data_IF_181601532556
#
_entry.id   IF_181601532556
#
_cell.length_a   1.000
_cell.length_b   1.000
_cell.length_c   1.000
_cell.angle_alpha   90.00
_cell.angle_beta   90.00
_cell.angle_gamma   90.00
#
_symmetry.space_group_name_H-M   'P 1'
#
loop_
_entity.id
_entity.type
_entity.pdbx_description
1 polymer ?
#
# COMPACT_ATOMS: atom_id res chain seq x y z
N UNK A 1 -37.17 5.67 -11.05
CA UNK A 1 -36.46 6.01 -12.78
C UNK A 1 -35.06 6.76 -12.32
N UNK A 2 -34.45 5.35 -12.48
CA UNK A 2 -32.52 5.59 -12.26
C UNK A 2 -32.05 6.64 -13.22
N UNK A 3 -31.66 7.83 -12.37
CA UNK A 3 -30.72 8.80 -13.30
C UNK A 3 -29.36 8.23 -13.48
N UNK A 4 -29.32 7.51 -14.55
CA UNK A 4 -27.95 7.49 -15.09
C UNK A 4 -27.77 8.58 -16.10
N UNK A 5 -27.21 9.98 -15.05
CA UNK A 5 -26.21 10.99 -16.36
C UNK A 5 -25.39 10.27 -16.32
N UNK A 6 -24.97 10.53 -18.13
CA UNK A 6 -23.85 10.66 -18.46
C UNK A 6 -22.71 11.33 -18.09
N UNK A 7 -21.54 11.07 -18.15
CA UNK A 7 -20.26 11.72 -17.31
C UNK A 7 -20.30 12.96 -18.77
N UNK A 8 -20.89 13.18 -20.04
CA UNK A 8 -20.89 14.00 -20.83
C UNK A 8 -21.51 15.72 -20.93
N UNK A 9 -22.21 15.81 -20.05
CA UNK A 9 -23.31 16.36 -19.61
C UNK A 9 -22.75 17.47 -18.52
N UNK A 10 -21.52 17.18 -18.29
CA UNK A 10 -20.45 18.13 -17.54
C UNK A 10 -20.16 19.78 -17.82
N UNK A 11 -20.76 20.01 -19.15
CA UNK A 11 -20.39 21.06 -19.41
C UNK A 11 -21.11 22.14 -19.92
N UNK A 12 -22.62 21.90 -19.98
CA UNK A 12 -23.89 23.09 -20.42
C UNK A 12 -24.49 23.49 -18.92
N UNK A 13 -24.13 23.25 -17.88
CA UNK A 13 -25.23 23.69 -16.80
C UNK A 13 -24.27 23.59 -15.27
N UNK A 14 -23.44 24.44 -15.64
CA UNK A 14 -22.27 24.30 -14.18
C UNK A 14 -22.47 25.62 -13.67
N UNK A 15 -22.81 25.62 -12.51
CA UNK A 15 -23.30 26.16 -11.17
C UNK A 15 -21.76 26.29 -10.60
N UNK A 16 -21.27 27.75 -10.11
CA UNK A 16 -20.15 28.31 -9.30
C UNK A 16 -18.87 27.12 -9.18
N UNK A 17 -19.32 25.71 -8.36
CA UNK A 17 -18.87 24.82 -7.50
C UNK A 17 -18.34 23.69 -8.61
N UNK A 18 -18.27 23.75 -9.33
CA UNK A 18 -17.43 22.55 -10.36
C UNK A 18 -16.23 23.54 -10.98
N UNK A 19 -15.15 22.37 -10.58
CA UNK A 19 -13.73 23.05 -11.67
C UNK A 19 -13.73 22.09 -13.03
N UNK A 20 -14.27 22.64 -13.99
CA UNK A 20 -14.33 22.33 -15.60
C UNK A 20 -12.71 21.31 -15.44
N UNK A 21 -12.64 20.48 -16.25
CA UNK A 21 -11.48 19.52 -16.11
C UNK A 21 -11.28 19.87 -17.93
N UNK A 22 -9.41 19.73 -17.11
CA UNK A 22 -9.11 20.59 -17.97
C UNK A 22 -8.77 20.31 -19.12
N UNK A 23 -8.60 20.49 -20.28
CA UNK A 23 -8.45 20.33 -21.88
C UNK A 23 -8.13 18.61 -22.33
N UNK A 24 -6.70 18.81 -21.70
CA UNK A 24 -5.73 17.70 -21.78
C UNK A 24 -7.04 16.24 -21.22
N UNK A 25 -7.57 16.38 -20.89
CA UNK A 25 -8.38 15.51 -20.07
C UNK A 25 -9.90 15.14 -20.36
N UNK A 26 -10.18 16.10 -22.05
CA UNK A 26 -11.02 15.81 -22.66
C UNK A 26 -10.73 15.72 -24.15
N UNK A 27 -9.45 15.35 -24.22
CA UNK A 27 -9.50 14.17 -25.03
C UNK A 27 -9.38 12.76 -24.71
N UNK A 28 -9.59 12.34 -23.79
CA UNK A 28 -10.12 10.86 -23.90
C UNK A 28 -11.65 10.92 -24.02
N UNK A 29 -12.67 11.78 -23.97
CA UNK A 29 -14.01 11.89 -24.46
C UNK A 29 -14.16 12.01 -26.19
N UNK A 30 -12.88 12.09 -26.63
CA UNK A 30 -13.35 12.49 -28.22
C UNK A 30 -13.67 11.01 -28.59
N UNK A 31 -14.93 10.62 -28.44
CA UNK A 31 -15.88 9.39 -29.24
C UNK A 31 -16.86 9.26 -28.35
N UNK A 32 -17.36 9.83 -27.85
CA UNK A 32 -18.46 10.12 -27.73
C UNK A 32 -19.05 8.97 -26.22
N UNK A 33 -19.98 7.93 -26.30
CA UNK A 33 -19.91 6.64 -25.53
C UNK A 33 -19.37 5.97 -25.38
N UNK A 34 -18.77 5.29 -26.61
CA UNK A 34 -17.17 4.26 -26.75
C UNK A 34 -15.89 5.06 -26.15
N UNK A 35 -15.95 6.30 -26.29
CA UNK A 35 -14.49 7.22 -25.87
C UNK A 35 -14.48 7.18 -24.05
N UNK A 36 -16.03 7.23 -23.90
CA UNK A 36 -16.05 7.30 -22.21
C UNK A 36 -15.96 5.71 -21.74
N UNK A 37 -16.54 5.01 -22.24
CA UNK A 37 -16.45 3.20 -21.75
C UNK A 37 -15.05 2.92 -22.23
N UNK A 38 -14.26 3.34 -22.99
CA UNK A 38 -12.24 3.56 -23.13
C UNK A 38 -11.71 4.31 -21.91
N UNK A 39 -12.32 5.68 -21.83
CA UNK A 39 -11.48 6.19 -20.14
C UNK A 39 -12.06 5.57 -19.08
N UNK A 40 -13.03 4.95 -18.96
CA UNK A 40 -13.62 4.17 -17.97
C UNK A 40 -12.97 3.15 -17.43
N UNK A 41 -12.78 2.14 -18.56
CA UNK A 41 -11.67 1.55 -18.97
C UNK A 41 -10.12 1.41 -18.67
N UNK A 42 -9.90 2.10 -18.66
CA UNK A 42 -8.28 2.69 -18.46
C UNK A 42 -8.51 2.91 -17.29
N UNK A 43 -9.86 3.98 -16.42
CA UNK A 43 -9.09 4.11 -15.43
C UNK A 43 -9.65 3.59 -14.40
N UNK A 44 -10.22 2.47 -14.70
CA UNK A 44 -10.13 1.24 -13.79
C UNK A 44 -9.15 0.30 -14.05
N UNK A 45 -8.45 -0.42 -14.73
CA UNK A 45 -7.60 -0.70 -15.24
C UNK A 45 -5.88 0.03 -14.20
N UNK A 46 -5.79 1.14 -14.32
CA UNK A 46 -5.26 1.51 -13.70
C UNK A 46 -5.56 1.95 -12.05
N UNK A 47 -6.79 1.75 -11.57
CA UNK A 47 -6.58 2.05 -10.42
C UNK A 47 -6.66 0.37 -9.39
N UNK A 48 -7.19 -0.59 -10.64
CA UNK A 48 -6.76 -1.85 -9.86
C UNK A 48 -5.40 -2.02 -9.96
N UNK A 49 -4.44 -1.84 -10.75
CA UNK A 49 -3.03 -2.46 -10.70
C UNK A 49 -2.75 -1.30 -9.49
N UNK A 50 -2.98 -0.29 -9.39
CA UNK A 50 -2.82 1.01 -7.94
C UNK A 50 -2.90 -0.13 -6.51
N UNK A 51 -4.31 -0.89 -6.59
CA UNK A 51 -4.68 -1.58 -5.35
C UNK A 51 -4.15 -2.79 -5.43
N UNK A 52 -3.32 -3.78 -6.25
CA UNK A 52 -2.42 -4.74 -6.61
C UNK A 52 -1.24 -4.31 -5.56
N UNK A 53 -0.48 -3.35 -6.51
CA UNK A 53 0.58 -2.45 -5.87
C UNK A 53 0.86 -2.46 -4.01
N UNK A 54 -0.27 -1.69 -3.58
CA UNK A 54 -0.71 -1.20 -2.29
C UNK A 54 -1.17 -2.34 -1.84
N UNK A 55 -1.21 -3.59 -2.16
CA UNK A 55 -1.42 -4.96 -1.56
C UNK A 55 0.05 -5.93 -1.52
N UNK A 56 0.63 -5.41 -2.36
CA UNK A 56 2.09 -6.19 -2.17
C UNK A 56 2.81 -5.19 -1.27
N UNK A 57 3.14 -4.03 -1.55
CA UNK A 57 3.39 -3.41 -0.19
C UNK A 57 3.24 -3.52 0.71
N UNK A 58 2.17 -3.94 1.26
CA UNK A 58 1.39 -4.00 2.60
C UNK A 58 1.88 -5.38 3.11
N UNK A 59 2.01 -6.19 2.25
CA UNK A 59 2.75 -7.59 2.62
C UNK A 59 4.41 -6.76 2.75
N UNK A 60 5.01 -6.71 1.93
CA UNK A 60 6.16 -6.47 1.95
C UNK A 60 6.64 -5.52 3.08
N UNK A 61 5.81 -4.53 3.56
CA UNK A 61 6.62 -4.24 4.61
C UNK A 61 6.11 -4.69 6.11
N UNK A 62 5.09 -5.68 6.30
CA UNK A 62 5.06 -6.57 7.13
C UNK A 62 6.17 -7.28 7.05
N UNK A 63 6.57 -7.87 6.48
CA UNK A 63 7.63 -8.85 6.27
C UNK A 63 9.01 -8.12 6.47
N UNK A 64 8.88 -6.53 6.21
CA UNK A 64 10.35 -6.06 6.80
C UNK A 64 9.89 -6.02 8.31
N UNK A 65 8.70 -4.96 8.98
CA UNK A 65 8.71 -4.87 10.36
C UNK A 65 9.41 -6.48 11.21
N UNK A 66 8.78 -7.49 10.52
CA UNK A 66 9.44 -9.00 11.15
C UNK A 66 11.24 -9.07 10.78
N UNK A 67 12.04 -8.35 9.74
CA UNK A 67 13.05 -8.61 9.58
C UNK A 67 13.89 -7.34 10.58
N UNK A 68 13.27 -6.21 10.83
CA UNK A 68 14.14 -5.97 11.75
C UNK A 68 13.88 -6.05 12.82
N UNK A 69 13.35 -6.61 13.25
CA UNK A 69 13.01 -7.06 15.07
C UNK A 69 13.99 -8.07 15.01
N UNK A 70 14.45 -9.15 13.82
CA UNK A 70 14.72 -9.91 13.87
C UNK A 70 16.39 -10.23 14.01
N UNK A 71 16.81 -8.59 13.34
CA UNK A 71 18.28 -8.17 13.09
C UNK A 71 18.30 -7.49 14.23
N UNK A 72 17.50 -6.75 15.19
CA UNK A 72 17.44 -6.61 16.66
C UNK A 72 17.90 -7.32 17.28
N UNK A 73 17.24 -8.45 17.53
CA UNK A 73 17.35 -9.85 18.28
C UNK A 73 18.90 -10.26 17.95
N UNK A 74 19.53 -10.48 17.03
CA UNK A 74 20.50 -10.76 16.37
C UNK A 74 21.95 -10.51 17.12
N UNK A 75 21.73 -9.02 17.02
CA UNK A 75 22.47 -8.08 17.24
C UNK A 75 22.80 -8.38 19.05
N UNK A 76 21.85 -7.92 19.62
CA UNK A 76 21.70 -7.71 20.91
C UNK A 76 22.46 -9.18 21.26
N UNK A 77 22.01 -10.50 20.79
CA UNK A 77 22.68 -11.58 21.38
C UNK A 77 24.04 -11.11 20.73
N UNK A 78 24.53 -11.23 19.61
CA UNK A 78 25.89 -10.86 19.32
C UNK A 78 26.74 -10.26 20.36
N UNK A 79 26.24 -8.80 20.86
CA UNK A 79 26.91 -8.07 21.98
C UNK A 79 27.15 -8.45 23.63
N UNK A 80 25.77 -9.46 23.71
CA UNK A 80 25.97 -10.33 24.97
C UNK A 80 27.22 -11.35 24.85
N UNK A 81 27.37 -12.03 23.69
CA UNK A 81 28.30 -12.96 23.59
C UNK A 81 29.81 -12.48 23.32
N UNK A 82 29.85 -11.07 22.72
CA UNK A 82 31.28 -10.17 23.05
C UNK A 82 31.36 -10.19 24.37
N UNK A 83 30.33 -9.29 25.40
CA UNK A 83 30.26 -9.46 26.93
C UNK A 83 30.85 -10.38 27.51
N UNK A 84 30.33 -11.94 27.32
CA UNK A 84 31.26 -12.92 28.09
C UNK A 84 32.52 -13.51 27.47
N UNK A 85 32.83 -12.80 26.43
CA UNK A 85 34.37 -13.37 26.57
C UNK A 85 35.77 -12.10 26.45
N UNK A 86 34.79 -11.39 26.88
CA UNK A 86 36.12 -10.18 26.94
C UNK A 86 36.59 -10.32 28.48
N UNK A 87 37.86 -10.71 28.07
CA UNK A 87 38.91 -10.06 29.77
C UNK A 87 38.77 -8.55 30.41
N UNK A 88 38.14 -7.62 29.34
CA UNK A 88 38.78 -6.19 29.69
C UNK A 88 37.19 -5.46 30.25
N UNK A 89 37.21 -5.05 31.73
CA UNK A 89 36.26 -4.66 31.99
C UNK A 89 35.07 -3.23 31.31
N UNK A 90 36.14 -2.62 30.82
CA UNK A 90 35.26 -1.16 29.98
C UNK A 90 35.05 -1.74 28.69
N UNK A 91 35.41 -2.95 28.16
CA UNK A 91 35.15 -3.60 26.97
C UNK A 91 33.55 -4.49 27.27
N UNK A 92 33.65 -4.65 28.29
CA UNK A 92 32.06 -5.80 28.79
C UNK A 92 31.58 -5.19 29.48
N UNK A 93 32.25 -4.42 29.84
CA UNK A 93 30.48 -2.89 30.11
C UNK A 93 30.38 -2.41 29.09
N UNK A 94 30.49 -1.72 27.93
CA UNK A 94 30.67 -1.23 26.57
C UNK A 94 29.79 -1.96 26.14
N UNK A 95 29.82 -3.56 25.74
CA UNK A 95 29.04 -4.34 25.33
C UNK A 95 27.95 -5.09 25.87
N UNK A 96 27.62 -5.23 27.32
CA UNK A 96 26.06 -4.97 27.57
C UNK A 96 25.45 -3.52 27.61
N UNK A 97 26.32 -2.42 27.26
CA UNK A 97 25.47 -1.04 26.80
C UNK A 97 25.20 -1.17 25.65
N UNK A 98 25.42 -2.40 24.56
CA UNK A 98 24.99 -2.07 23.36
C UNK A 98 24.11 -3.37 23.17
N UNK A 99 24.03 -4.36 24.05
CA UNK A 99 22.93 -5.48 24.14
C UNK A 99 21.80 -4.58 24.85
N UNK A 100 21.92 -3.98 25.62
CA UNK A 100 20.99 -3.09 26.05
C UNK A 100 20.31 -2.08 25.09
N UNK A 101 21.06 -1.56 24.35
CA UNK A 101 20.19 -0.41 23.30
C UNK A 101 19.87 -0.91 22.38
N UNK A 102 20.23 -2.77 21.93
CA UNK A 102 19.37 -3.40 20.64
C UNK A 102 17.96 -3.71 21.18
N UNK A 103 18.24 -3.90 22.71
CA UNK A 103 16.95 -4.54 23.02
C UNK A 103 16.18 -3.58 23.02
N UNK A 104 16.53 -2.02 23.53
CA UNK A 104 15.58 -1.08 23.44
C UNK A 104 14.63 -0.55 22.15
N UNK A 105 15.73 -0.80 21.34
CA UNK A 105 15.51 -0.76 19.56
C UNK A 105 14.32 -1.71 19.59
N UNK A 106 14.69 -3.21 19.73
CA UNK A 106 13.56 -4.19 19.69
C UNK A 106 12.29 -3.40 20.53
N UNK A 107 12.23 -3.37 21.60
CA UNK A 107 11.16 -3.12 22.33
C UNK A 107 10.27 -1.87 21.66
N UNK A 108 11.04 -0.94 21.29
CA UNK A 108 10.39 0.03 20.82
C UNK A 108 9.34 0.01 18.80
N UNK A 109 10.11 -0.96 18.62
CA UNK A 109 9.81 -0.93 17.28
C UNK A 109 8.57 -1.95 17.28
N UNK A 110 8.33 -2.94 18.09
CA UNK A 110 7.53 -3.87 18.41
C UNK A 110 6.38 -3.21 18.90
N UNK A 111 6.69 -1.99 20.05
CA UNK A 111 5.42 -1.03 20.17
C UNK A 111 4.99 -0.61 19.22
N UNK A 112 5.47 0.14 18.45
CA UNK A 112 5.09 1.25 17.22
C UNK A 112 4.50 0.34 15.97
N UNK A 113 4.90 -0.99 16.23
CA UNK A 113 4.71 -1.69 15.02
C UNK A 113 3.40 -2.75 15.45
N UNK A 114 2.74 -2.86 16.69
CA UNK A 114 1.57 -3.27 16.93
C UNK A 114 0.33 -2.56 16.24
N UNK A 115 0.72 -1.15 16.65
CA UNK A 115 -0.72 -0.18 16.17
C UNK A 115 -0.90 -0.26 14.97
N UNK A 116 0.08 -0.48 13.90
CA UNK A 116 0.25 -0.58 12.85
C UNK A 116 -0.16 -1.93 11.67
N UNK A 117 0.30 -2.93 12.62
CA UNK A 117 -0.49 -4.25 11.94
C UNK A 117 -1.85 -4.61 12.28
N UNK A 118 -2.74 -3.32 13.29
CA UNK A 118 -4.12 -3.50 13.55
C UNK A 118 -4.79 -2.86 12.24
N UNK A 119 -4.03 -1.83 11.23
CA UNK A 119 -4.55 -1.19 10.88
C UNK A 119 -3.81 -1.81 9.08
N UNK A 120 -3.44 -2.70 9.08
CA UNK A 120 -2.49 -2.96 7.57
C UNK A 120 -3.86 -4.16 7.19
N UNK A 121 -4.02 -3.97 5.87
CA UNK A 121 -4.99 -5.37 5.41
C UNK A 121 -4.66 -6.81 6.24
N UNK A 122 -5.40 -7.43 6.42
CA UNK A 122 -4.80 -8.89 6.60
C UNK A 122 -4.73 -9.55 5.21
N UNK A 123 -3.26 -9.82 4.96
CA UNK A 123 -3.05 -10.62 4.00
C UNK A 123 -3.74 -12.06 3.54
N UNK A 124 -5.37 -11.90 3.37
CA UNK A 124 -5.89 -12.67 2.95
C UNK A 124 -5.60 -12.62 0.93
N UNK A 125 -5.31 -13.29 -0.14
CA UNK A 125 -4.96 -13.25 -1.00
C UNK A 125 -6.70 -13.70 -2.45
N UNK A 126 -7.57 -13.93 -1.23
CA UNK A 126 -8.65 -14.25 -1.90
C UNK A 126 -9.71 -12.98 -2.27
N UNK A 127 -9.56 -11.54 -1.22
CA UNK A 127 -10.42 -10.30 -2.16
C UNK A 127 -10.06 -9.88 -3.30
N UNK A 128 -9.79 -10.12 -4.31
CA UNK A 128 -9.56 -9.90 -5.46
C UNK A 128 -9.93 -10.87 -6.89
N UNK A 129 -9.87 -12.19 -6.32
CA UNK A 129 -9.67 -13.06 -7.29
C UNK A 129 -10.94 -13.52 -7.85
N UNK A 130 -12.35 -12.99 -6.60
CA UNK A 130 -13.50 -13.04 -7.81
C UNK A 130 -13.25 -12.45 -9.08
N UNK A 131 -13.48 -13.04 -10.19
CA UNK A 131 -12.95 -12.92 -11.59
C UNK A 131 -13.93 -11.95 -11.98
N UNK A 132 -14.21 -11.01 -12.14
CA UNK A 132 -15.13 -9.93 -12.63
C UNK A 132 -14.40 -10.01 -14.46
N UNK A 133 -14.99 -11.02 -14.96
CA UNK A 133 -14.98 -11.39 -16.31
C UNK A 133 -14.72 -10.21 -17.46
N UNK A 134 -13.96 -9.61 -17.60
CA UNK A 134 -14.41 -8.44 -18.16
C UNK A 134 -15.07 -9.09 -20.00
N UNK A 135 -15.09 -9.94 -20.66
CA UNK A 135 -15.66 -10.50 -21.59
C UNK A 135 -16.98 -11.09 -21.35
N UNK A 136 -17.29 -10.67 -19.79
CA UNK A 136 -19.00 -10.79 -19.63
C UNK A 136 -19.30 -9.66 -19.43
N UNK A 137 -19.02 -8.09 -19.92
CA UNK A 137 -19.44 -7.25 -19.96
C UNK A 137 -20.37 -7.77 -20.96
N UNK A 138 -21.56 -7.14 -21.37
CA UNK A 138 -22.06 -6.97 -22.45
C UNK A 138 -21.64 -6.76 -23.54
N UNK A 139 -21.04 -7.35 -24.65
CA UNK A 139 -20.55 -6.75 -25.84
C UNK A 139 -22.14 -6.16 -26.30
N UNK A 140 -22.35 -4.57 -25.96
CA UNK A 140 -23.64 -4.15 -26.82
C UNK A 140 -22.63 -4.45 -28.23
N UNK A 141 -23.74 -4.98 -29.16
CA UNK A 141 -23.91 -5.05 -30.44
C UNK A 141 -24.37 -3.44 -31.13
N UNK A 142 -23.77 -3.05 -32.03
CA UNK A 142 -24.06 -1.66 -32.47
C UNK A 142 -25.40 -1.78 -32.59
#
# INVERSE_FOLDING_TARGET
AEDVRGLDDYNESLSEGQRTLSWIWKTQLQGGKEGLQEALRIEWCKSRARAQRWQEECVLLTEEMRRVQTTFQYYAGLWKDRGKNVGLPGARAYALKQEALWNELNANAREQWNSLKEMLPSASPEALDSEIDLDSLPHYSS
#
